data_IF_171049806279
#
_entry.id   IF_171049806279
#
_cell.length_a   1.000
_cell.length_b   1.000
_cell.length_c   1.000
_cell.angle_alpha   90.00
_cell.angle_beta   90.00
_cell.angle_gamma   90.00
#
_symmetry.space_group_name_H-M   'P 1'
#
loop_
_entity.id
_entity.type
_entity.pdbx_description
1 polymer ?
#
# COMPACT_ATOMS: atom_id res chain seq x y z
N UNK A 1 -56.17 6.60 -28.03
CA UNK A 1 -56.92 6.88 -27.56
C UNK A 1 -57.91 7.30 -29.09
N UNK A 2 -59.27 6.23 -28.94
CA UNK A 2 -59.82 6.07 -30.34
C UNK A 2 -60.98 7.57 -29.68
N UNK A 3 -61.09 9.05 -30.46
CA UNK A 3 -62.08 9.81 -30.03
C UNK A 3 -63.17 9.19 -29.84
N UNK A 4 -63.55 9.92 -28.77
CA UNK A 4 -65.11 9.65 -28.19
C UNK A 4 -65.93 10.59 -29.62
N UNK A 5 -66.84 9.93 -30.04
CA UNK A 5 -68.11 9.90 -30.80
C UNK A 5 -69.13 11.18 -30.39
N UNK A 6 -68.85 11.52 -29.44
CA UNK A 6 -69.48 12.68 -28.50
C UNK A 6 -68.79 13.68 -28.27
N UNK A 7 -68.90 14.57 -28.62
CA UNK A 7 -68.61 15.92 -28.00
C UNK A 7 -69.15 16.30 -26.41
N UNK A 8 -68.13 17.10 -25.69
CA UNK A 8 -68.39 17.46 -24.33
C UNK A 8 -69.71 18.34 -23.81
N UNK A 9 -70.26 18.57 -25.19
CA UNK A 9 -71.54 19.64 -24.97
C UNK A 9 -72.59 18.65 -25.35
N UNK A 10 -72.42 17.37 -26.53
CA UNK A 10 -73.77 16.32 -26.32
C UNK A 10 -73.46 15.36 -25.30
N UNK A 11 -72.38 15.23 -24.35
CA UNK A 11 -72.23 15.14 -23.19
C UNK A 11 -73.42 15.32 -22.13
N UNK A 12 -72.94 16.62 -21.76
CA UNK A 12 -73.65 17.39 -21.09
C UNK A 12 -75.30 17.55 -21.39
N UNK A 13 -75.20 17.78 -22.50
CA UNK A 13 -76.98 17.82 -23.05
C UNK A 13 -77.76 15.84 -22.47
N UNK A 14 -76.74 15.22 -22.68
CA UNK A 14 -77.36 13.87 -22.41
C UNK A 14 -77.58 13.57 -20.93
N UNK A 15 -76.85 14.17 -20.31
CA UNK A 15 -76.75 14.29 -18.80
C UNK A 15 -77.60 15.01 -18.24
N UNK A 16 -78.11 16.25 -18.74
CA UNK A 16 -79.43 16.75 -18.08
C UNK A 16 -80.58 16.23 -18.70
N UNK A 17 -80.81 15.57 -19.85
CA UNK A 17 -81.41 15.02 -19.96
C UNK A 17 -82.51 13.99 -18.57
N UNK A 18 -81.42 13.22 -18.22
CA UNK A 18 -81.86 12.56 -16.79
C UNK A 18 -81.84 13.29 -15.81
N UNK A 19 -81.36 14.32 -15.20
CA UNK A 19 -81.81 15.52 -14.49
C UNK A 19 -82.76 16.19 -14.43
N UNK A 20 -83.23 16.27 -16.04
CA UNK A 20 -84.19 17.00 -16.04
C UNK A 20 -85.50 15.65 -15.93
N UNK A 21 -85.67 14.55 -14.95
CA UNK A 21 -86.22 13.19 -15.14
C UNK A 21 -86.61 12.11 -16.37
N UNK A 22 -85.82 12.13 -17.39
CA UNK A 22 -85.91 11.31 -18.45
C UNK A 22 -85.34 9.84 -17.73
N UNK A 23 -85.67 8.62 -18.63
CA UNK A 23 -85.42 7.36 -17.65
C UNK A 23 -84.51 7.02 -18.48
N UNK A 24 -83.20 6.65 -17.83
CA UNK A 24 -81.83 5.97 -18.10
C UNK A 24 -82.17 5.71 -18.99
N UNK A 25 -82.53 4.53 -19.38
CA UNK A 25 -83.03 3.20 -20.26
C UNK A 25 -83.71 4.08 -21.72
N UNK A 26 -83.86 4.70 -21.32
CA UNK A 26 -84.58 5.67 -23.08
C UNK A 26 -83.49 6.41 -23.27
N UNK A 27 -82.81 7.47 -22.72
CA UNK A 27 -81.77 8.31 -22.86
C UNK A 27 -81.13 7.78 -23.58
N UNK A 28 -80.25 6.09 -23.09
CA UNK A 28 -79.36 5.09 -23.26
C UNK A 28 -79.83 4.99 -24.87
N UNK A 29 -80.92 4.82 -25.28
CA UNK A 29 -81.67 3.88 -26.39
C UNK A 29 -81.25 5.22 -27.67
N UNK A 30 -81.82 6.24 -26.93
CA UNK A 30 -81.88 7.50 -28.28
C UNK A 30 -80.79 7.76 -28.55
N UNK A 31 -79.42 8.28 -27.09
CA UNK A 31 -77.79 8.32 -27.30
C UNK A 31 -77.48 7.28 -28.03
N UNK A 32 -77.55 6.07 -28.06
CA UNK A 32 -76.75 5.11 -28.87
C UNK A 32 -75.38 4.64 -28.06
N UNK A 33 -75.72 5.12 -26.41
CA UNK A 33 -74.82 4.72 -25.57
C UNK A 33 -75.19 3.50 -24.37
N UNK A 34 -74.01 2.55 -23.98
CA UNK A 34 -74.57 1.54 -22.87
C UNK A 34 -74.62 2.22 -21.38
N UNK A 35 -75.77 1.70 -20.75
CA UNK A 35 -75.76 2.11 -19.34
C UNK A 35 -74.59 2.61 -18.80
N UNK A 36 -73.52 1.86 -18.68
CA UNK A 36 -72.51 1.87 -17.65
C UNK A 36 -71.62 3.73 -18.10
N UNK A 37 -71.71 3.87 -19.68
CA UNK A 37 -71.54 4.69 -20.21
C UNK A 37 -72.14 5.88 -19.68
N UNK A 38 -73.23 6.00 -19.72
CA UNK A 38 -73.67 7.23 -19.09
C UNK A 38 -73.38 7.37 -17.46
N UNK A 39 -73.61 6.38 -16.40
CA UNK A 39 -73.41 6.25 -15.44
C UNK A 39 -71.92 6.95 -14.83
N UNK A 40 -70.66 6.51 -15.79
CA UNK A 40 -69.45 6.75 -15.82
C UNK A 40 -69.29 8.32 -15.85
N UNK A 41 -70.34 8.59 -17.17
CA UNK A 41 -70.19 10.12 -17.63
C UNK A 41 -70.86 10.99 -16.61
N UNK A 42 -72.05 10.24 -15.73
CA UNK A 42 -72.58 11.28 -14.59
C UNK A 42 -71.42 11.40 -13.26
N UNK A 43 -71.34 10.55 -13.26
CA UNK A 43 -70.07 10.68 -12.05
C UNK A 43 -68.87 11.37 -12.17
N UNK A 44 -68.51 11.40 -13.57
CA UNK A 44 -67.00 12.31 -13.68
C UNK A 44 -67.36 13.66 -14.07
N UNK A 45 -69.04 13.97 -15.09
CA UNK A 45 -68.71 15.18 -15.61
C UNK A 45 -70.39 15.62 -15.21
N UNK A 46 -71.32 15.46 -14.09
CA UNK A 46 -72.78 15.53 -13.53
C UNK A 46 -72.19 17.24 -12.80
N UNK A 47 -72.91 18.00 -13.46
CA UNK A 47 -72.85 19.38 -12.59
C UNK A 47 -72.07 20.23 -13.18
N UNK A 48 -71.16 19.76 -14.18
CA UNK A 48 -70.12 20.38 -14.92
C UNK A 48 -70.88 20.86 -16.42
N UNK A 49 -69.95 22.54 -16.32
CA UNK A 49 -70.39 23.04 -18.03
C UNK A 49 -69.33 22.51 -18.94
N UNK A 50 -70.06 22.72 -20.35
CA UNK A 50 -68.84 22.08 -21.50
C UNK A 50 -67.30 22.34 -21.29
N UNK A 51 -67.14 24.01 -21.26
CA UNK A 51 -65.86 24.61 -20.56
C UNK A 51 -64.84 23.79 -19.88
N UNK A 52 -66.06 23.06 -18.58
CA UNK A 52 -65.02 23.04 -17.18
C UNK A 52 -64.81 21.33 -17.52
N UNK A 53 -65.62 20.65 -18.03
CA UNK A 53 -65.17 19.03 -18.92
C UNK A 53 -63.77 19.45 -19.76
N UNK A 54 -63.95 20.08 -20.60
CA UNK A 54 -63.07 20.62 -21.76
C UNK A 54 -61.32 20.85 -20.34
N UNK A 55 -61.65 21.47 -19.39
CA UNK A 55 -60.73 21.96 -18.65
C UNK A 55 -60.34 20.88 -17.95
N UNK A 56 -61.05 19.91 -17.71
CA UNK A 56 -60.74 18.72 -16.43
C UNK A 56 -60.08 18.14 -17.32
N UNK A 57 -60.54 17.66 -18.83
CA UNK A 57 -59.68 16.34 -19.70
C UNK A 57 -57.87 16.78 -19.43
N UNK A 58 -57.84 18.71 -20.33
CA UNK A 58 -56.59 18.88 -20.42
C UNK A 58 -55.98 18.70 -19.10
N UNK A 59 -56.69 18.80 -17.67
CA UNK A 59 -55.57 18.67 -16.24
C UNK A 59 -55.35 17.14 -16.19
N UNK A 60 -56.21 16.03 -16.86
CA UNK A 60 -55.75 14.98 -16.42
C UNK A 60 -54.73 14.23 -17.40
N UNK A 61 -54.66 15.01 -18.60
CA UNK A 61 -53.88 14.77 -19.79
C UNK A 61 -52.09 15.12 -19.50
N UNK A 62 -52.58 16.57 -18.66
CA UNK A 62 -51.25 17.19 -18.50
C UNK A 62 -50.52 16.44 -17.11
N UNK A 63 -51.81 15.81 -16.09
CA UNK A 63 -51.20 14.97 -15.23
C UNK A 63 -50.74 13.84 -15.41
N UNK A 64 -51.08 13.21 -16.43
CA UNK A 64 -50.79 11.70 -17.19
C UNK A 64 -49.03 11.91 -17.47
N UNK A 65 -48.74 13.57 -18.06
CA UNK A 65 -47.82 13.47 -19.18
C UNK A 65 -46.59 13.99 -17.46
N UNK A 66 -46.87 14.29 -17.08
CA UNK A 66 -46.27 14.85 -15.41
C UNK A 66 -45.87 13.83 -14.76
N UNK A 67 -46.76 12.66 -14.47
CA UNK A 67 -46.77 11.45 -13.55
C UNK A 67 -45.72 10.81 -14.38
N UNK A 68 -45.46 10.64 -15.46
CA UNK A 68 -44.62 10.07 -17.11
C UNK A 68 -43.51 10.49 -16.56
N UNK A 69 -43.17 11.81 -16.95
CA UNK A 69 -41.96 12.26 -16.88
C UNK A 69 -41.21 12.52 -15.35
N UNK A 70 -42.22 11.99 -14.26
CA UNK A 70 -41.43 12.08 -12.98
C UNK A 70 -41.35 10.64 -12.82
N UNK A 71 -41.38 9.72 -12.94
CA UNK A 71 -41.53 8.23 -13.39
C UNK A 71 -40.05 8.15 -14.16
N UNK A 72 -40.01 8.29 -15.47
CA UNK A 72 -38.90 8.74 -16.15
C UNK A 72 -37.41 9.33 -15.53
N UNK A 73 -37.98 10.33 -14.98
CA UNK A 73 -36.74 11.31 -14.32
C UNK A 73 -36.30 10.63 -12.96
N UNK A 74 -37.27 9.58 -12.31
CA UNK A 74 -36.59 9.20 -11.04
C UNK A 74 -36.12 8.07 -11.50
N UNK A 75 -36.15 7.06 -12.55
CA UNK A 75 -35.63 5.95 -13.07
C UNK A 75 -34.09 6.55 -13.58
N UNK A 76 -33.72 7.81 -14.14
CA UNK A 76 -32.73 8.20 -14.87
C UNK A 76 -31.98 8.52 -13.35
N UNK A 77 -32.34 9.07 -12.04
CA UNK A 77 -31.98 9.27 -11.11
C UNK A 77 -31.45 7.90 -10.10
N UNK A 78 -32.23 6.94 -10.33
CA UNK A 78 -31.90 5.20 -9.60
C UNK A 78 -30.24 4.73 -10.83
N UNK A 79 -30.38 4.78 -11.89
CA UNK A 79 -29.73 4.48 -12.61
C UNK A 79 -28.17 5.32 -12.74
N UNK A 80 -28.45 6.79 -12.54
CA UNK A 80 -26.87 7.65 -12.03
C UNK A 80 -26.26 7.12 -10.74
N UNK A 81 -27.49 6.78 -10.15
CA UNK A 81 -26.89 6.71 -8.27
C UNK A 81 -26.35 5.21 -8.51
N UNK A 82 -26.87 4.17 -9.35
CA UNK A 82 -26.49 2.78 -8.98
C UNK A 82 -24.40 2.89 -9.58
N UNK A 83 -24.82 3.85 -10.38
CA UNK A 83 -22.87 4.12 -11.28
C UNK A 83 -21.87 4.63 -9.89
N UNK A 84 -22.89 5.57 -9.28
CA UNK A 84 -22.28 6.06 -7.90
C UNK A 84 -21.84 5.04 -6.87
N UNK A 85 -22.57 4.44 -6.72
CA UNK A 85 -22.58 3.52 -5.74
C UNK A 85 -21.34 2.10 -5.94
N UNK A 86 -21.31 1.78 -7.27
CA UNK A 86 -19.95 1.03 -7.76
C UNK A 86 -18.71 1.33 -8.27
N UNK A 87 -19.09 2.99 -8.21
CA UNK A 87 -17.43 3.41 -8.86
C UNK A 87 -16.87 3.63 -7.06
N UNK A 88 -17.48 3.21 -5.79
CA UNK A 88 -16.69 3.05 -4.56
C UNK A 88 -16.07 4.22 -4.30
N UNK A 89 -16.34 5.44 -4.45
CA UNK A 89 -15.39 6.61 -4.04
C UNK A 89 -15.23 7.26 -2.67
N UNK A 90 -13.86 7.13 -2.22
CA UNK A 90 -13.50 7.35 -0.65
C UNK A 90 -14.67 8.63 -0.51
N UNK A 91 -14.37 8.38 1.22
CA UNK A 91 -15.46 9.53 1.74
C UNK A 91 -14.63 11.10 1.76
N UNK A 92 -13.16 11.15 1.45
CA UNK A 92 -12.94 12.15 0.97
C UNK A 92 -13.05 12.51 -0.45
N UNK A 93 -13.07 12.23 -1.32
CA UNK A 93 -13.27 12.76 -2.82
C UNK A 93 -15.13 12.85 -2.67
N UNK A 94 -15.96 12.27 -2.01
CA UNK A 94 -17.67 12.15 -2.11
C UNK A 94 -17.90 13.57 -1.46
N UNK A 95 -16.97 14.24 -0.20
CA UNK A 95 -16.96 15.83 0.33
C UNK A 95 -16.60 16.51 -0.79
N UNK A 96 -15.26 16.11 -1.61
CA UNK A 96 -14.90 17.43 -2.71
C UNK A 96 -16.29 17.50 -3.49
N UNK A 97 -16.65 16.42 -4.13
CA UNK A 97 -17.62 16.45 -5.53
C UNK A 97 -19.38 17.44 -4.00
N UNK A 98 -19.91 17.09 -3.41
CA UNK A 98 -20.73 17.63 -2.14
C UNK A 98 -20.32 19.51 -2.55
N UNK A 99 -19.36 19.32 -2.12
CA UNK A 99 -18.52 20.93 -1.84
C UNK A 99 -18.74 21.91 -3.98
N UNK A 100 -18.31 20.89 -4.78
CA UNK A 100 -18.77 21.10 -5.95
C UNK A 100 -20.19 21.30 -6.47
N UNK A 101 -21.54 20.30 -5.95
CA UNK A 101 -21.94 20.35 -6.55
C UNK A 101 -23.26 21.68 -5.62
N UNK A 102 -22.79 22.27 -4.66
CA UNK A 102 -23.39 22.87 -4.09
C UNK A 102 -22.50 24.51 -4.39
N UNK A 103 -21.79 24.67 -4.97
CA UNK A 103 -20.87 25.64 -5.67
C UNK A 103 -21.67 26.02 -6.89
N UNK A 104 -21.50 24.44 -7.99
CA UNK A 104 -22.20 24.96 -9.43
C UNK A 104 -23.50 25.29 -9.42
N UNK A 105 -24.35 24.13 -8.91
CA UNK A 105 -25.87 23.94 -8.98
C UNK A 105 -26.73 24.88 -7.61
N UNK A 106 -25.83 25.48 -6.69
CA UNK A 106 -26.05 26.22 -6.08
C UNK A 106 -27.73 25.75 -5.08
N UNK A 107 -26.96 24.23 -4.80
CA UNK A 107 -28.33 23.17 -3.93
C UNK A 107 -27.37 23.44 -2.66
N UNK A 108 -28.68 23.11 -1.65
CA UNK A 108 -28.16 22.93 -0.07
C UNK A 108 -27.26 21.47 0.16
N UNK A 109 -26.03 21.67 0.88
CA UNK A 109 -25.62 20.66 1.84
C UNK A 109 -26.20 19.34 1.59
N UNK A 110 -27.50 18.80 2.05
CA UNK A 110 -28.41 18.35 2.52
C UNK A 110 -28.74 17.96 1.18
N UNK A 111 -29.10 18.20 0.09
CA UNK A 111 -29.51 17.68 -1.42
C UNK A 111 -28.75 17.34 -2.33
N UNK A 112 -27.30 17.71 -2.35
CA UNK A 112 -26.42 17.28 -2.60
C UNK A 112 -26.08 15.98 -2.17
N UNK A 113 -25.74 15.61 -0.97
CA UNK A 113 -25.82 14.70 -0.11
C UNK A 113 -26.82 13.23 -0.50
N UNK A 114 -27.86 13.67 -0.47
CA UNK A 114 -28.80 12.43 -1.01
C UNK A 114 -28.81 12.44 -2.39
N UNK A 115 -28.16 13.28 -3.13
CA UNK A 115 -27.99 12.99 -4.48
C UNK A 115 -26.76 12.00 -4.83
N UNK A 116 -25.63 12.10 -4.42
CA UNK A 116 -24.59 11.27 -3.92
C UNK A 116 -24.47 10.07 -3.20
N UNK A 117 -25.55 9.95 -2.62
CA UNK A 117 -26.00 8.61 -1.17
C UNK A 117 -24.44 8.65 -0.36
N UNK A 118 -24.37 10.26 0.25
CA UNK A 118 -23.33 10.43 1.23
C UNK A 118 -23.92 10.59 2.37
N UNK A 119 -23.82 10.18 3.65
CA UNK A 119 -24.00 10.63 4.85
C UNK A 119 -23.65 11.88 5.40
N UNK A 120 -24.45 12.64 5.90
CA UNK A 120 -24.11 14.12 6.26
C UNK A 120 -23.06 13.87 7.29
N UNK A 121 -23.23 13.28 8.20
CA UNK A 121 -21.93 13.18 9.43
C UNK A 121 -21.05 12.88 8.85
N UNK A 122 -20.69 12.09 7.80
CA UNK A 122 -19.38 11.78 7.59
C UNK A 122 -18.99 13.12 6.68
N UNK A 123 -19.79 13.67 5.90
CA UNK A 123 -19.53 14.85 5.27
C UNK A 123 -19.10 16.04 6.67
N UNK A 124 -19.56 16.70 7.47
CA UNK A 124 -19.24 17.10 8.33
C UNK A 124 -18.39 16.88 9.03
N UNK A 125 -17.77 15.58 9.56
CA UNK A 125 -16.82 15.33 9.77
C UNK A 125 -15.65 15.69 9.78
N UNK A 126 -14.89 16.17 11.01
CA UNK A 126 -13.36 17.02 11.07
C UNK A 126 -12.68 16.33 11.41
N UNK A 127 -11.59 15.46 10.87
CA UNK A 127 -10.40 14.97 11.70
C UNK A 127 -9.85 15.34 13.08
N UNK A 128 -10.16 15.38 14.00
CA UNK A 128 -8.66 15.85 14.93
C UNK A 128 -8.36 14.61 15.15
N UNK A 129 -6.91 15.71 14.79
CA UNK A 129 -5.42 14.38 14.86
C UNK A 129 -4.99 14.86 15.90
N UNK A 130 -4.27 14.21 16.44
CA UNK A 130 -3.35 14.65 17.81
C UNK A 130 -1.77 15.07 16.56
N UNK A 131 -1.20 15.88 17.35
CA UNK A 131 0.14 17.04 16.91
C UNK A 131 0.56 15.88 16.54
N UNK A 132 0.73 16.01 14.73
CA UNK A 132 1.97 15.60 13.81
C UNK A 132 3.10 15.79 13.13
N UNK A 133 3.72 16.91 14.27
CA UNK A 133 4.43 17.89 14.06
C UNK A 133 5.59 16.91 14.32
N UNK A 134 5.73 16.28 15.71
CA UNK A 134 6.55 16.03 16.14
C UNK A 134 6.88 14.39 15.66
N UNK A 135 5.96 13.75 15.16
CA UNK A 135 6.55 12.34 14.76
C UNK A 135 7.31 12.60 13.14
N UNK A 136 6.58 13.63 12.65
CA UNK A 136 7.05 14.05 11.21
C UNK A 136 7.99 14.32 11.55
N UNK A 137 9.00 15.43 12.12
CA UNK A 137 10.07 15.83 12.63
C UNK A 137 11.20 14.40 12.63
N UNK A 138 10.67 13.84 13.51
CA UNK A 138 11.64 12.78 13.76
C UNK A 138 11.35 11.52 13.44
N UNK A 139 10.54 10.77 11.81
CA UNK A 139 10.70 10.34 10.68
C UNK A 139 11.64 10.90 9.79
N UNK A 140 11.79 12.54 9.79
CA UNK A 140 12.60 13.19 8.95
C UNK A 140 13.82 12.82 9.07
N UNK A 141 14.15 13.44 10.49
CA UNK A 141 15.53 12.94 11.41
C UNK A 141 16.36 11.77 11.18
N UNK A 142 15.33 10.37 11.19
CA UNK A 142 15.91 8.88 11.11
C UNK A 142 16.12 8.50 9.87
N UNK A 143 15.27 9.59 8.70
CA UNK A 143 15.66 9.34 7.13
C UNK A 143 17.09 10.43 6.83
N UNK A 144 16.95 11.30 7.09
CA UNK A 144 18.41 12.50 7.30
C UNK A 144 19.30 11.64 7.67
N UNK A 145 19.56 10.89 8.55
CA UNK A 145 20.86 10.02 8.90
C UNK A 145 20.99 8.96 8.24
N UNK A 146 19.57 8.22 8.08
CA UNK A 146 19.51 6.53 7.39
C UNK A 146 18.66 6.47 5.94
N UNK A 147 19.25 7.18 5.06
CA UNK A 147 18.82 7.74 3.95
C UNK A 147 17.91 6.48 3.07
N UNK A 148 18.86 5.19 3.33
CA UNK A 148 18.39 3.80 2.81
C UNK A 148 17.11 3.46 3.76
N UNK A 149 16.51 3.77 4.92
CA UNK A 149 15.69 3.33 4.92
C UNK A 149 14.02 3.13 5.01
N UNK A 150 13.49 2.52 4.46
CA UNK A 150 12.20 2.34 3.98
C UNK A 150 11.51 2.36 5.49
N UNK A 151 10.05 2.88 5.12
CA UNK A 151 8.92 2.96 6.81
C UNK A 151 8.85 1.95 7.05
N UNK A 152 9.40 0.68 7.18
CA UNK A 152 9.18 -0.41 7.86
C UNK A 152 10.49 -0.54 8.76
N UNK A 153 11.45 -0.05 8.73
CA UNK A 153 12.59 0.18 9.69
C UNK A 153 12.69 1.54 10.09
N UNK A 154 11.87 2.43 9.72
CA UNK A 154 11.74 3.72 10.59
C UNK A 154 10.35 3.46 11.58
N UNK A 155 9.35 2.57 11.52
CA UNK A 155 8.64 2.20 12.12
C UNK A 155 9.30 1.22 13.62
N UNK A 156 10.38 1.02 13.41
CA UNK A 156 11.22 0.15 14.09
C UNK A 156 12.10 0.68 15.16
N UNK A 157 12.85 2.06 14.37
CA UNK A 157 13.29 2.34 15.46
C UNK A 157 12.32 3.64 16.54
N UNK A 158 11.52 4.10 15.16
CA UNK A 158 9.84 4.43 16.69
C UNK A 158 9.19 3.99 17.35
N UNK A 159 9.33 3.04 17.24
CA UNK A 159 9.04 2.03 18.24
C UNK A 159 10.19 1.46 19.96
N UNK A 160 11.44 1.47 19.40
CA UNK A 160 12.56 1.15 20.02
C UNK A 160 12.65 2.62 21.02
N UNK A 161 12.55 3.90 20.20
CA UNK A 161 12.31 5.27 20.74
C UNK A 161 11.04 5.35 21.61
N UNK A 162 9.86 4.52 21.79
CA UNK A 162 8.90 4.57 22.63
C UNK A 162 7.56 5.01 22.06
N UNK A 163 7.22 5.34 20.52
CA UNK A 163 6.37 5.38 19.90
C UNK A 163 5.66 4.73 20.06
N UNK A 164 4.35 4.52 20.61
CA UNK A 164 3.24 3.64 20.14
C UNK A 164 2.23 3.95 19.26
N UNK A 165 2.76 4.30 18.49
CA UNK A 165 1.80 4.01 16.66
C UNK A 165 2.02 2.89 15.81
N UNK A 166 0.39 3.02 15.02
CA UNK A 166 0.07 2.03 14.13
C UNK A 166 1.16 2.05 12.85
N UNK A 167 1.81 0.60 12.66
CA UNK A 167 2.62 1.58 11.02
C UNK A 167 2.39 1.68 10.24
N UNK A 168 0.43 1.54 10.24
CA UNK A 168 -0.25 2.55 8.97
C UNK A 168 0.35 3.93 8.79
N UNK A 169 0.05 4.32 9.99
CA UNK A 169 0.15 6.09 10.43
C UNK A 169 1.44 6.23 9.92
N UNK A 170 2.54 5.63 10.11
CA UNK A 170 4.33 5.51 9.88
C UNK A 170 4.46 6.06 8.49
N UNK A 171 3.62 4.71 7.69
CA UNK A 171 3.70 4.84 6.21
C UNK A 171 3.03 5.95 5.36
N UNK A 172 1.93 6.20 5.99
CA UNK A 172 1.11 7.74 5.73
C UNK A 172 2.13 8.91 5.39
N UNK A 173 2.62 9.27 7.08
CA UNK A 173 3.32 10.29 7.34
C UNK A 173 4.59 10.47 6.27
N UNK A 174 5.01 9.00 6.21
CA UNK A 174 6.64 8.93 5.13
C UNK A 174 5.94 9.01 4.26
N UNK A 175 5.07 8.23 3.40
CA UNK A 175 4.34 8.89 1.97
C UNK A 175 4.12 10.55 1.78
N UNK A 176 3.04 11.24 2.91
CA UNK A 176 2.98 12.63 2.70
C UNK A 176 4.32 13.59 2.77
N UNK A 177 5.54 13.11 3.19
CA UNK A 177 6.97 13.74 3.15
C UNK A 177 7.79 13.12 1.92
N UNK A 178 7.30 12.44 1.18
CA UNK A 178 7.91 12.12 -0.12
C UNK A 178 9.07 11.14 0.35
N UNK A 179 9.56 10.81 0.82
CA UNK A 179 10.72 10.23 1.43
C UNK A 179 10.62 7.98 0.99
N UNK A 180 10.06 7.99 -0.29
CA UNK A 180 9.57 6.86 -0.68
C UNK A 180 11.05 6.63 -1.65
N UNK A 181 11.64 5.69 -1.05
CA UNK A 181 12.40 4.84 -1.70
C UNK A 181 12.63 4.67 -3.38
N UNK A 182 12.79 5.30 -4.24
CA UNK A 182 12.99 4.51 -5.91
C UNK A 182 14.10 3.18 -6.16
N UNK A 183 12.79 2.36 -6.39
CA UNK A 183 13.77 0.88 -6.33
C UNK A 183 14.09 1.11 -8.00
N UNK A 184 15.49 1.04 -7.70
CA UNK A 184 16.29 1.26 -9.26
C UNK A 184 16.04 -0.12 -9.97
N UNK A 185 15.54 -1.10 -9.38
CA UNK A 185 16.07 -2.67 -10.14
C UNK A 185 14.48 -3.08 -10.21
N UNK A 186 14.12 -4.09 -11.56
CA UNK A 186 13.02 -4.67 -11.69
C UNK A 186 13.57 -6.17 -10.55
N UNK A 187 12.54 -6.73 -10.03
CA UNK A 187 13.09 -7.76 -8.98
C UNK A 187 12.92 -8.80 -9.82
N UNK A 188 13.67 -9.66 -10.86
CA UNK A 188 13.55 -10.84 -11.58
C UNK A 188 13.80 -11.73 -10.26
N UNK A 189 12.40 -12.81 -10.74
CA UNK A 189 12.10 -13.89 -9.15
C UNK A 189 12.24 -15.02 -10.37
N UNK A 190 13.83 -15.18 -10.34
CA UNK A 190 14.25 -16.76 -10.79
C UNK A 190 14.13 -17.62 -9.15
N UNK A 191 13.14 -18.31 -9.55
CA UNK A 191 12.82 -19.57 -8.49
C UNK A 191 14.12 -20.52 -8.70
N UNK A 192 15.28 -20.01 -7.53
CA UNK A 192 16.27 -20.83 -7.14
C UNK A 192 15.47 -22.70 -6.86
N UNK A 193 16.22 -23.56 -6.93
CA UNK A 193 16.22 -24.69 -6.35
C UNK A 193 16.95 -24.76 -4.87
N UNK A 194 16.48 -25.16 -4.03
CA UNK A 194 17.16 -24.67 -2.44
C UNK A 194 17.90 -26.14 -2.60
N UNK A 195 19.17 -26.37 -2.45
CA UNK A 195 19.82 -27.56 -1.92
C UNK A 195 19.24 -28.32 -0.88
N UNK A 196 19.25 -29.70 -0.98
CA UNK A 196 18.43 -30.17 0.02
C UNK A 196 19.30 -30.84 1.14
N UNK A 197 20.79 -30.50 0.82
CA UNK A 197 21.53 -31.32 1.37
C UNK A 197 22.68 -30.10 2.39
N UNK A 198 22.05 -29.07 2.54
CA UNK A 198 22.98 -27.80 3.29
C UNK A 198 22.10 -27.83 4.75
N UNK A 199 22.84 -28.16 5.95
CA UNK A 199 22.10 -28.03 7.47
C UNK A 199 22.46 -26.09 7.54
N UNK A 200 21.29 -25.72 7.84
CA UNK A 200 21.35 -24.08 8.17
C UNK A 200 22.30 -24.15 9.70
N UNK A 201 22.88 -22.82 9.81
CA UNK A 201 24.33 -22.79 10.62
C UNK A 201 22.67 -22.83 11.93
N UNK A 202 23.42 -23.22 13.00
CA UNK A 202 22.93 -23.40 14.59
C UNK A 202 22.95 -22.37 15.44
N UNK A 203 24.52 -22.03 15.36
CA UNK A 203 24.34 -20.78 16.65
C UNK A 203 25.78 -19.86 15.91
N UNK A 204 26.19 -19.35 16.69
CA UNK A 204 27.27 -18.65 15.90
C UNK A 204 28.71 -19.12 16.06
N UNK A 205 29.24 -18.39 14.79
CA UNK A 205 30.70 -18.99 14.08
C UNK A 205 30.42 -20.38 13.77
N UNK A 206 29.03 -20.60 13.45
CA UNK A 206 29.14 -22.16 13.18
C UNK A 206 29.24 -22.45 11.27
N UNK A 207 28.66 -21.40 10.68
CA UNK A 207 28.93 -20.89 9.48
C UNK A 207 29.55 -19.47 8.81
N UNK A 208 30.49 -19.04 8.51
CA UNK A 208 30.81 -17.57 8.20
C UNK A 208 30.58 -17.71 6.26
N UNK A 209 29.88 -16.46 5.71
CA UNK A 209 30.09 -16.29 4.61
C UNK A 209 31.66 -14.95 4.28
N UNK A 210 32.21 -14.99 3.81
CA UNK A 210 33.13 -14.00 2.92
C UNK A 210 33.44 -13.90 1.31
N UNK A 211 33.38 -12.53 1.05
CA UNK A 211 33.36 -12.55 -0.27
C UNK A 211 34.10 -11.07 -0.39
N UNK A 212 34.76 -10.28 -1.59
CA UNK A 212 34.97 -9.65 -2.24
C UNK A 212 34.39 -8.32 -2.31
N UNK A 213 34.18 -7.32 -1.97
CA UNK A 213 33.44 -5.84 -2.78
C UNK A 213 34.60 -4.87 -3.37
N UNK A 214 33.77 -4.59 -4.40
CA UNK A 214 35.00 -3.57 -5.21
C UNK A 214 34.52 -1.59 -5.43
N UNK A 215 35.02 -0.94 -4.66
CA UNK A 215 34.73 0.57 -5.04
C UNK A 215 36.15 1.38 -5.51
N UNK A 216 35.82 2.28 -5.53
CA UNK A 216 36.89 3.39 -5.94
C UNK A 216 36.96 4.87 -4.79
N UNK A 217 38.14 5.18 -4.88
CA UNK A 217 37.80 6.44 -4.07
C UNK A 217 37.92 7.53 -5.42
N UNK A 218 37.71 8.90 -4.70
CA UNK A 218 37.25 10.02 -5.16
C UNK A 218 38.09 10.73 -6.42
N UNK A 219 39.00 9.89 -5.95
CA UNK A 219 40.27 9.83 -7.16
C UNK A 219 40.29 8.95 -8.50
N UNK A 220 39.75 8.22 -8.21
CA UNK A 220 39.31 6.96 -9.21
C UNK A 220 40.36 5.96 -9.02
N UNK A 221 41.40 5.79 -7.76
CA UNK A 221 41.90 4.63 -7.51
C UNK A 221 41.15 3.90 -6.65
N UNK A 222 41.08 2.12 -7.73
CA UNK A 222 40.31 1.19 -6.71
C UNK A 222 40.37 0.77 -5.66
N UNK A 223 39.81 0.60 -4.81
CA UNK A 223 39.89 -0.58 -3.85
C UNK A 223 38.76 -1.74 -3.81
N UNK A 224 39.13 -2.85 -2.74
CA UNK A 224 38.81 -3.61 -2.94
C UNK A 224 38.82 -4.15 -1.39
N UNK A 225 37.81 -4.48 -0.82
CA UNK A 225 37.09 -4.26 0.84
C UNK A 225 36.53 -6.14 0.54
N UNK A 226 37.56 -6.70 1.98
CA UNK A 226 36.59 -8.00 2.50
C UNK A 226 35.76 -7.98 3.54
N UNK A 227 34.93 -8.58 2.79
CA UNK A 227 33.57 -8.61 3.77
C UNK A 227 33.19 -10.33 4.34
N UNK A 228 33.01 -10.07 5.72
CA UNK A 228 32.78 -11.55 6.64
C UNK A 228 31.48 -11.29 6.98
N UNK A 229 30.64 -12.41 7.29
CA UNK A 229 29.18 -12.34 7.74
C UNK A 229 29.17 -13.73 8.01
N UNK A 230 28.83 -13.57 9.04
CA UNK A 230 28.12 -14.61 10.02
C UNK A 230 26.58 -14.95 10.15
N UNK A 231 27.09 -16.38 9.23
CA UNK A 231 25.20 -16.90 8.86
C UNK A 231 23.95 -17.05 9.48
N UNK A 232 24.30 -17.26 10.63
CA UNK A 232 23.42 -17.54 12.12
C UNK A 232 23.16 -16.13 12.40
N UNK A 233 23.67 -15.59 13.10
CA UNK A 233 23.62 -14.06 13.87
C UNK A 233 23.43 -12.67 13.08
N UNK A 234 23.94 -13.15 12.02
CA UNK A 234 23.96 -12.05 10.49
C UNK A 234 25.10 -10.65 11.30
N UNK A 235 25.97 -11.39 12.11
CA UNK A 235 27.47 -10.31 12.72
C UNK A 235 27.65 -10.15 11.83
N UNK A 236 28.58 -9.56 11.51
CA UNK A 236 29.79 -9.23 10.50
C UNK A 236 31.29 -8.97 10.99
N UNK A 237 31.85 -10.02 11.02
CA UNK A 237 33.16 -9.99 11.81
C UNK A 237 33.91 -8.51 11.74
N UNK A 238 34.05 -8.16 9.75
CA UNK A 238 34.99 -7.37 9.46
C UNK A 238 34.62 -7.00 8.17
N UNK A 239 34.93 -5.99 7.96
CA UNK A 239 35.15 -5.17 6.84
C UNK A 239 36.26 -4.17 6.41
N UNK A 240 37.05 -4.66 5.73
CA UNK A 240 38.98 -4.66 5.60
C UNK A 240 39.04 -3.89 4.09
N UNK A 241 39.27 -2.70 4.24
CA UNK A 241 39.23 -2.20 2.40
C UNK A 241 40.85 -2.03 2.70
N UNK A 242 41.38 -2.74 1.30
CA UNK A 242 42.72 -2.31 0.67
C UNK A 242 42.57 -1.91 -0.69
N UNK A 243 43.86 -1.41 -1.02
CA UNK A 243 44.18 -1.18 -2.54
C UNK A 243 44.72 -2.63 -3.40
N UNK A 244 44.81 -3.79 -2.73
CA UNK A 244 45.37 -5.21 -3.38
C UNK A 244 45.57 -6.11 -2.16
N UNK A 245 44.69 -7.22 -2.90
CA UNK A 245 44.63 -8.20 -2.12
C UNK A 245 45.65 -9.65 -2.14
N UNK A 246 46.24 -9.86 -1.04
CA UNK A 246 47.32 -11.06 -1.49
C UNK A 246 46.59 -12.61 -0.05
N UNK A 247 46.95 -13.66 -0.43
CA UNK A 247 46.45 -14.79 0.55
C UNK A 247 46.99 -14.34 1.67
N UNK A 248 48.14 -14.03 2.50
CA UNK A 248 48.61 -13.59 3.78
C UNK A 248 47.94 -12.00 4.38
N UNK A 249 47.14 -11.17 3.29
CA UNK A 249 46.26 -10.82 4.04
C UNK A 249 45.12 -10.79 4.47
N UNK A 250 44.87 -11.67 3.96
CA UNK A 250 43.40 -12.43 3.89
C UNK A 250 43.51 -13.14 5.40
N UNK A 251 44.39 -13.76 5.77
CA UNK A 251 45.01 -14.77 6.91
C UNK A 251 45.29 -13.76 8.05
N UNK A 252 45.55 -12.68 7.85
CA UNK A 252 46.10 -11.67 8.81
C UNK A 252 44.81 -11.41 8.97
N UNK A 253 43.75 -10.79 8.28
CA UNK A 253 42.47 -9.93 8.56
C UNK A 253 41.71 -11.23 10.15
N UNK A 254 41.58 -12.70 9.25
CA UNK A 254 40.87 -13.54 9.74
C UNK A 254 41.43 -13.86 10.78
N UNK A 255 43.06 -14.18 11.37
CA UNK A 255 43.39 -14.37 12.43
C UNK A 255 43.01 -13.10 14.08
N UNK A 256 43.34 -11.90 13.45
CA UNK A 256 42.93 -10.59 13.98
C UNK A 256 41.51 -10.66 14.78
N UNK A 257 40.80 -11.01 14.24
CA UNK A 257 39.39 -11.48 13.76
C UNK A 257 38.45 -12.42 14.90
N UNK A 258 39.19 -13.40 14.18
CA UNK A 258 38.77 -14.84 15.35
C UNK A 258 39.42 -14.94 16.45
N UNK A 259 40.40 -14.09 17.02
CA UNK A 259 41.38 -13.98 18.00
C UNK A 259 40.09 -13.29 18.73
N UNK A 260 38.90 -12.54 18.56
CA UNK A 260 37.94 -11.92 19.22
C UNK A 260 36.62 -12.64 19.20
N UNK A 261 36.30 -13.21 18.21
CA UNK A 261 34.75 -13.28 18.43
C UNK A 261 34.65 -15.10 18.20
N UNK A 262 35.97 -15.75 18.18
CA UNK A 262 35.96 -17.16 18.30
C UNK A 262 36.32 -17.52 16.75
N UNK A 263 36.92 -18.86 16.17
CA UNK A 263 37.00 -19.61 14.90
C UNK A 263 35.80 -19.83 14.24
N UNK A 264 35.30 -20.15 13.23
CA UNK A 264 34.43 -20.35 12.64
C UNK A 264 34.76 -22.31 11.94
N UNK A 265 33.41 -23.04 12.48
CA UNK A 265 33.68 -24.09 11.77
C UNK A 265 33.79 -24.60 10.31
N UNK A 266 33.11 -23.45 9.78
CA UNK A 266 32.95 -23.64 8.30
C UNK A 266 32.72 -22.20 7.69
N UNK A 267 33.83 -21.61 6.57
CA UNK A 267 34.12 -20.84 5.89
C UNK A 267 33.47 -20.86 4.36
N UNK A 268 32.55 -20.32 3.88
CA UNK A 268 31.72 -20.16 2.56
C UNK A 268 33.05 -19.10 1.93
N UNK A 269 32.98 -19.69 0.87
CA UNK A 269 33.98 -18.34 -0.06
C UNK A 269 33.74 -18.50 -1.65
N UNK A 270 33.73 -17.85 -2.48
CA UNK A 270 33.97 -18.47 -4.13
C UNK A 270 35.37 -18.74 -4.47
N UNK A 271 35.23 -19.13 -5.78
CA UNK A 271 36.75 -19.85 -6.34
C UNK A 271 37.14 -18.76 -6.66
N UNK A 272 37.46 -17.51 -6.23
CA UNK A 272 38.50 -16.44 -6.55
C UNK A 272 39.77 -16.52 -6.02
N UNK A 273 40.64 -16.73 -7.37
CA UNK A 273 41.97 -17.10 -6.81
C UNK A 273 42.89 -16.45 -5.46
N UNK A 274 42.27 -15.38 -4.87
CA UNK A 274 42.57 -15.16 -3.82
C UNK A 274 42.44 -15.95 -2.33
N UNK A 275 41.20 -16.81 -2.59
CA UNK A 275 40.87 -17.63 -1.76
C UNK A 275 41.20 -19.11 -2.15
N UNK A 276 41.81 -19.29 -3.53
CA UNK A 276 42.20 -20.78 -3.72
C UNK A 276 43.86 -20.24 -3.08
N UNK A 277 44.02 -20.20 -2.44
CA UNK A 277 45.76 -20.18 -2.06
C UNK A 277 46.41 -20.81 -0.92
N UNK A 278 47.27 -21.15 -1.15
CA UNK A 278 48.02 -22.22 -0.15
C UNK A 278 48.18 -21.85 1.14
N UNK A 279 48.17 -20.57 1.22
CA UNK A 279 48.37 -19.90 2.80
C UNK A 279 47.22 -19.60 2.91
N UNK A 280 45.90 -19.98 2.78
CA UNK A 280 44.21 -19.62 3.45
C UNK A 280 44.31 -21.14 3.59
N UNK A 281 44.56 -22.38 3.03
CA UNK A 281 44.72 -23.64 3.33
C UNK A 281 45.18 -23.94 4.13
N UNK A 282 46.57 -23.71 4.41
CA UNK A 282 47.43 -23.69 5.58
C UNK A 282 46.54 -23.54 6.85
N UNK A 283 45.98 -21.79 6.67
CA UNK A 283 45.67 -21.79 7.88
C UNK A 283 44.58 -21.95 8.49
N UNK A 284 43.73 -23.12 7.37
CA UNK A 284 42.60 -23.29 7.88
C UNK A 284 42.68 -24.81 8.07
N UNK A 285 44.04 -25.24 8.08
CA UNK A 285 43.96 -26.62 8.11
C UNK A 285 44.45 -27.14 9.90
N UNK A 286 45.56 -25.94 9.97
CA UNK A 286 46.01 -25.54 11.22
C UNK A 286 44.66 -25.10 12.49
N UNK A 287 43.99 -24.09 11.84
CA UNK A 287 42.62 -23.39 13.06
C UNK A 287 41.43 -24.75 12.86
N UNK A 288 41.62 -26.11 12.27
CA UNK A 288 40.46 -26.95 11.99
C UNK A 288 38.88 -26.29 11.56
N UNK A 289 39.51 -24.81 10.50
CA UNK A 289 38.62 -24.69 9.44
C UNK A 289 38.09 -25.52 8.46
N UNK A 290 37.01 -25.11 7.96
CA UNK A 290 36.61 -26.21 7.05
C UNK A 290 36.21 -24.44 5.98
N UNK A 291 37.09 -25.27 4.76
CA UNK A 291 36.48 -24.24 3.87
C UNK A 291 35.52 -24.88 2.73
N UNK A 292 34.21 -24.36 2.69
CA UNK A 292 33.49 -24.65 1.43
C UNK A 292 33.27 -23.89 0.24
N UNK A 293 33.93 -24.24 -0.82
CA UNK A 293 33.95 -23.50 -1.67
C UNK A 293 32.45 -23.28 -2.45
N UNK A 294 31.99 -22.33 -3.26
CA UNK A 294 30.72 -22.41 -4.18
C UNK A 294 31.15 -22.99 -5.48
N UNK A 295 30.07 -23.53 -6.35
CA UNK A 295 29.88 -24.12 -7.36
C UNK A 295 29.68 -22.91 -8.42
N UNK A 296 30.68 -22.90 -9.61
CA UNK A 296 30.75 -22.42 -10.90
C UNK A 296 29.08 -21.96 -11.11
N UNK A 297 28.62 -20.95 -11.29
CA UNK A 297 27.74 -20.68 -11.69
C UNK A 297 26.59 -20.65 -10.51
N UNK A 298 26.77 -20.74 -9.33
CA UNK A 298 25.52 -20.92 -8.64
C UNK A 298 25.24 -19.69 -7.38
N UNK A 299 24.84 -18.86 -7.96
CA UNK A 299 24.77 -17.63 -7.00
C UNK A 299 24.30 -17.75 -5.34
N UNK A 300 23.44 -18.55 -5.19
CA UNK A 300 22.38 -18.70 -4.36
C UNK A 300 23.66 -19.29 -3.01
N UNK A 301 24.93 -20.23 -3.53
CA UNK A 301 25.48 -20.91 -2.64
C UNK A 301 25.88 -19.97 -1.04
N UNK A 302 26.44 -18.35 -1.90
CA UNK A 302 26.87 -16.95 -1.13
C UNK A 302 25.52 -16.44 -0.73
N UNK A 303 24.28 -16.37 -0.85
CA UNK A 303 23.19 -16.01 -0.58
C UNK A 303 23.08 -14.50 0.40
N UNK A 304 23.54 -15.04 1.93
CA UNK A 304 23.82 -14.91 2.85
C UNK A 304 24.95 -13.20 2.96
N UNK A 305 26.24 -13.62 2.24
CA UNK A 305 27.48 -12.60 1.94
C UNK A 305 26.92 -11.76 0.81
N UNK A 306 26.26 -11.90 -0.31
CA UNK A 306 24.90 -11.33 -1.46
C UNK A 306 24.18 -10.35 -0.90
N UNK A 307 23.44 -10.72 0.37
CA UNK A 307 22.82 -9.97 1.06
C UNK A 307 23.03 -8.89 2.06
N UNK A 308 24.73 -9.15 2.55
CA UNK A 308 25.18 -8.59 3.31
C UNK A 308 26.02 -6.91 2.38
N UNK A 309 26.70 -7.94 1.29
CA UNK A 309 26.85 -6.96 0.40
C UNK A 309 26.10 -5.88 -0.31
N UNK A 310 25.01 -6.52 -0.71
CA UNK A 310 24.02 -5.31 -1.31
C UNK A 310 23.63 -4.44 0.03
N UNK A 311 23.43 -4.44 0.92
CA UNK A 311 23.13 -3.40 2.37
C UNK A 311 24.68 -2.30 2.38
N UNK A 312 25.59 -3.45 2.74
CA UNK A 312 26.98 -2.55 2.70
C UNK A 312 26.88 -1.56 1.34
N UNK A 313 27.02 -1.97 0.16
CA UNK A 313 27.01 -0.79 -1.10
C UNK A 313 26.00 -0.37 -0.90
N UNK A 314 24.59 0.18 -0.64
CA UNK A 314 24.13 0.68 -0.74
C UNK A 314 23.88 1.85 0.73
N UNK A 315 23.77 1.11 1.85
CA UNK A 315 24.26 2.25 3.48
C UNK A 315 25.18 2.40 3.76
N UNK A 316 26.93 2.15 2.67
CA UNK A 316 28.08 2.69 3.07
C UNK A 316 28.67 3.19 2.05
N UNK A 317 29.06 2.33 0.97
CA UNK A 317 29.68 2.73 -0.44
C UNK A 317 29.12 3.99 -1.00
N UNK A 318 27.33 3.69 -2.01
CA UNK A 318 26.96 4.56 -2.08
C UNK A 318 26.40 6.07 -1.29
N UNK A 319 26.93 6.08 -0.23
CA UNK A 319 26.51 7.08 0.74
C UNK A 319 27.46 8.29 1.12
N UNK A 320 28.82 7.92 1.02
CA UNK A 320 30.38 8.44 0.94
C UNK A 320 30.61 8.34 -0.10
N UNK A 321 31.70 9.77 -0.38
CA UNK A 321 32.91 9.42 -0.90
C UNK A 321 34.25 9.47 0.18
N UNK A 322 35.09 8.42 -0.44
CA UNK A 322 36.42 7.83 -0.06
C UNK A 322 37.23 8.69 -0.46
N UNK A 323 38.09 9.41 0.59
CA UNK A 323 39.05 10.51 -0.33
C UNK A 323 40.90 9.43 -0.09
N UNK A 324 40.90 8.85 0.76
CA UNK A 324 41.82 8.23 1.27
C UNK A 324 41.68 6.96 1.99
N UNK A 325 42.97 5.70 1.44
CA UNK A 325 42.04 4.43 2.06
C UNK A 325 41.92 4.39 3.86
N UNK A 326 42.71 5.57 4.33
CA UNK A 326 41.98 5.48 5.84
C UNK A 326 40.92 5.97 5.94
N UNK A 327 40.36 6.83 5.18
CA UNK A 327 39.25 7.17 4.98
C UNK A 327 38.21 6.53 5.04
N UNK A 328 38.38 5.60 3.77
CA UNK A 328 37.81 4.42 3.89
C UNK A 328 37.81 3.25 5.03
N UNK A 329 38.54 3.09 5.30
CA UNK A 329 38.49 2.06 6.72
C UNK A 329 38.08 2.94 8.03
N UNK A 330 37.86 4.24 7.95
CA UNK A 330 37.26 4.87 9.01
C UNK A 330 35.59 4.70 8.58
N UNK A 331 35.43 5.04 8.02
CA UNK A 331 33.74 5.15 7.16
C UNK A 331 33.40 3.97 7.37
N UNK A 332 33.88 2.66 6.89
CA UNK A 332 33.79 1.39 6.69
C UNK A 332 33.74 1.03 8.54
N UNK A 333 34.36 1.62 8.96
CA UNK A 333 34.43 0.89 10.42
C UNK A 333 33.54 1.16 11.38
N UNK A 334 32.88 2.63 10.65
CA UNK A 334 31.59 3.09 11.59
C UNK A 334 30.28 2.37 11.07
N UNK A 335 30.33 1.86 9.79
CA UNK A 335 29.35 1.15 9.60
C UNK A 335 29.29 0.32 9.70
N UNK A 336 30.40 -0.68 10.32
CA UNK A 336 30.54 -1.99 10.74
C UNK A 336 29.41 -1.72 12.14
N UNK A 337 30.03 -1.05 13.01
CA UNK A 337 29.80 -0.90 14.71
C UNK A 337 27.79 -0.74 14.26
N UNK A 338 27.77 -0.38 13.38
CA UNK A 338 26.36 0.58 13.59
C UNK A 338 26.06 -0.30 13.01
N UNK A 339 25.82 -1.71 11.70
CA UNK A 339 25.87 -2.72 11.32
C UNK A 339 25.44 -3.88 12.20
N UNK A 340 26.28 -3.77 13.28
CA UNK A 340 26.49 -5.01 14.32
C UNK A 340 25.32 -4.59 15.69
N UNK A 341 25.89 -3.63 15.91
CA UNK A 341 24.77 -2.73 17.31
C UNK A 341 23.74 -2.20 17.00
N UNK A 342 23.12 -1.61 16.02
CA UNK A 342 21.54 -0.92 16.11
C UNK A 342 21.18 -1.58 15.07
N UNK A 343 21.76 -1.40 13.74
CA UNK A 343 21.07 -1.79 12.83
C UNK A 343 19.51 -2.94 12.51
N UNK A 344 18.75 -2.73 12.78
CA UNK A 344 17.42 -3.61 12.47
C UNK A 344 17.28 -4.75 11.53
N UNK A 345 17.70 -5.70 11.92
CA UNK A 345 17.58 -6.70 11.05
C UNK A 345 15.93 -8.27 10.76
N UNK A 346 15.65 -7.74 9.63
CA UNK A 346 14.21 -8.56 9.65
C UNK A 346 14.14 -9.98 9.89
N UNK A 347 15.41 -10.28 9.33
CA UNK A 347 15.68 -11.69 9.64
C UNK A 347 15.71 -12.56 10.87
N UNK A 348 16.39 -11.38 11.51
CA UNK A 348 16.37 -11.91 13.10
C UNK A 348 15.39 -10.98 14.25
N UNK A 349 14.05 -11.46 13.82
CA UNK A 349 13.14 -10.67 14.76
C UNK A 349 13.15 -8.93 14.89
N UNK A 350 14.11 -8.28 13.94
CA UNK A 350 14.47 -6.50 14.10
C UNK A 350 15.62 -6.43 15.44
N UNK A 351 16.57 -7.46 15.55
CA UNK A 351 17.62 -7.17 16.61
C UNK A 351 18.69 -6.73 16.17
N UNK A 352 19.68 -5.83 17.03
CA UNK A 352 21.07 -6.12 16.12
C UNK A 352 21.56 -7.34 16.35
N UNK A 353 22.89 -7.40 15.60
CA UNK A 353 23.11 -8.61 15.04
C UNK A 353 24.55 -9.31 16.21
N UNK A 354 24.64 -7.97 16.94
CA UNK A 354 25.47 -8.16 18.35
C UNK A 354 24.82 -9.16 19.62
N UNK A 355 23.44 -9.03 19.14
CA UNK A 355 22.63 -9.57 20.26
C UNK A 355 22.45 -11.49 19.91
N UNK A 356 22.70 -11.88 19.25
CA UNK A 356 22.80 -12.81 18.87
C UNK A 356 24.38 -14.02 18.59
N UNK A 357 25.18 -12.71 19.21
CA UNK A 357 26.76 -13.05 19.17
C UNK A 357 26.56 -13.92 20.20
N UNK A 358 26.30 -12.95 21.47
CA UNK A 358 26.17 -13.45 22.52
C UNK A 358 25.61 -14.20 23.98
N UNK A 359 24.78 -15.18 22.95
CA UNK A 359 24.04 -15.78 23.61
C UNK A 359 24.78 -17.23 24.45
N UNK A 360 25.55 -17.19 25.13
CA UNK A 360 26.72 -18.13 25.39
C UNK A 360 27.36 -17.86 27.07
N UNK A 361 25.86 -18.23 27.58
CA UNK A 361 26.17 -18.36 29.17
C UNK A 361 25.05 -17.25 30.12
N UNK A 362 24.12 -17.78 30.33
CA UNK A 362 23.44 -17.99 31.54
C UNK A 362 21.38 -17.83 31.06
N UNK A 363 21.12 -19.13 31.06
CA UNK A 363 19.72 -19.33 31.63
C UNK A 363 18.90 -18.18 32.90
N UNK A 364 18.51 -17.66 32.07
CA UNK A 364 17.70 -16.13 33.92
C UNK A 364 16.57 -17.53 33.99
N UNK A 365 16.69 -17.57 35.26
CA UNK A 365 15.40 -18.71 35.42
C UNK A 365 14.02 -18.35 35.71
N UNK A 366 13.69 -18.90 35.17
CA UNK A 366 11.98 -18.32 34.96
C UNK A 366 10.76 -17.97 36.32
N UNK A 367 10.44 -16.70 36.20
CA UNK A 367 9.48 -16.13 37.62
C UNK A 367 8.99 -17.39 38.36
#
# INVERSE_FOLDING_TARGET
>A
MKASKFSDAQKALILKQGADGVPVAEICRRAGISPATYFDWKKKYEGLAPLEMRRLKQLEDENTKLRKLVADLSLDREMLQDIVRRKNLRPGRKRELVGMMCGEWQVSIRRACAALEFDRSTHHYKSCRPDQAGLAARIKTICETRVRYGYRRVQVLLRREGWAINQKRTRRIYNELGLQLRNKTPKRRVKAKLREDRAPATRPNDVWAMDFVHDQLATGRKIRVLTVVDTFSRFSPVVDPRFSYRAEHVVATLERVCAKVGYPRIIRVDQGSEFVSRDLDLWAYAKGVTLDFSRPGKPTDNAFIEACNGRFRSECLNTHWFLTLADAAEKMEAWLRYYNEDRPHGTIGHKPPITLQNSGGAPSPPP
#
